data_IF_294014550836
#
_entry.id   IF_294014550836
#
_cell.length_a   1.000
_cell.length_b   1.000
_cell.length_c   1.000
_cell.angle_alpha   90.00
_cell.angle_beta   90.00
_cell.angle_gamma   90.00
#
_symmetry.space_group_name_H-M   'P 1'
#
loop_
_entity.id
_entity.type
_entity.pdbx_description
1 polymer ?
#
# COMPACT_ATOMS: atom_id res chain seq x y z
N UNK A 1 -19.29 -0.85 17.63
CA UNK A 1 -18.59 -1.85 16.75
C UNK A 1 -17.60 -2.60 16.60
N UNK A 2 -17.32 -3.87 17.02
CA UNK A 2 -16.20 -3.90 17.15
C UNK A 2 -14.92 -3.79 15.62
N UNK A 3 -13.77 -3.11 16.64
CA UNK A 3 -12.54 -2.77 16.24
C UNK A 3 -12.30 -3.29 14.83
N UNK A 4 -11.77 -4.50 15.09
CA UNK A 4 -11.84 -5.59 14.31
C UNK A 4 -12.34 -5.58 12.56
N UNK A 5 -13.84 -5.47 12.85
CA UNK A 5 -15.18 -5.76 11.19
C UNK A 5 -14.89 -3.99 11.12
N UNK A 6 -14.89 -2.88 12.15
CA UNK A 6 -14.39 -1.64 11.44
C UNK A 6 -13.76 -1.78 10.44
N UNK A 7 -12.07 -2.52 10.38
CA UNK A 7 -10.86 -2.22 9.92
C UNK A 7 -11.20 -3.05 8.60
N UNK A 8 -11.80 -4.31 8.89
CA UNK A 8 -12.55 -4.93 7.52
C UNK A 8 -13.32 -4.12 6.60
N UNK A 9 -14.50 -3.64 6.98
CA UNK A 9 -15.51 -2.82 6.42
C UNK A 9 -14.50 -1.58 5.56
N UNK A 10 -13.39 -1.30 6.55
CA UNK A 10 -12.96 0.53 5.82
C UNK A 10 -12.24 0.17 4.92
N UNK A 11 -11.26 -1.01 5.10
CA UNK A 11 -10.57 -1.93 4.12
C UNK A 11 -11.00 -2.39 2.64
N UNK A 12 -12.25 -2.88 2.57
CA UNK A 12 -13.24 -2.94 1.28
C UNK A 12 -13.40 -1.72 0.58
N UNK A 13 -14.11 -1.07 1.39
CA UNK A 13 -14.16 0.90 0.86
C UNK A 13 -12.71 1.10 0.04
N UNK A 14 -11.38 1.19 0.78
CA UNK A 14 -10.67 1.75 0.61
C UNK A 14 -10.01 1.04 -0.31
N UNK A 15 -9.91 -0.56 -0.94
CA UNK A 15 -9.82 -1.11 -2.21
C UNK A 15 -10.68 -0.65 -3.57
N UNK A 16 -11.68 -0.74 -2.82
CA UNK A 16 -12.49 0.09 -3.64
C UNK A 16 -12.10 0.95 -4.64
N UNK A 17 -11.85 1.84 -4.29
CA UNK A 17 -12.03 3.62 -4.06
C UNK A 17 -10.19 3.55 -4.84
N UNK A 18 -9.24 2.83 -4.49
CA UNK A 18 -8.12 2.94 -5.23
C UNK A 18 -8.08 2.15 -6.60
N UNK A 19 -9.24 1.24 -6.50
CA UNK A 19 -9.26 0.47 -7.77
C UNK A 19 -10.01 1.00 -8.91
N UNK A 20 -11.04 1.97 -8.60
CA UNK A 20 -11.79 2.07 -9.43
C UNK A 20 -10.88 2.94 -10.64
N UNK A 21 -10.15 3.88 -10.62
CA UNK A 21 -9.36 4.43 -11.98
C UNK A 21 -8.54 3.57 -12.81
N UNK A 22 -8.07 2.04 -11.50
CA UNK A 22 -7.43 1.38 -12.60
C UNK A 22 -8.53 0.39 -13.51
N UNK A 23 -8.98 0.17 -12.38
CA UNK A 23 -10.80 -0.61 -13.45
C UNK A 23 -11.15 -0.39 -14.48
N UNK A 24 -11.35 1.12 -14.88
CA UNK A 24 -12.01 2.05 -15.73
C UNK A 24 -11.45 1.79 -16.84
N UNK A 25 -9.96 1.63 -16.37
CA UNK A 25 -8.70 2.16 -17.32
C UNK A 25 -8.84 1.24 -18.21
N UNK A 26 -8.53 0.03 -17.14
CA UNK A 26 -8.17 -1.25 -17.79
C UNK A 26 -9.55 -1.93 -18.32
N UNK A 27 -11.16 -1.58 -17.98
CA UNK A 27 -12.00 -1.93 -18.78
C UNK A 27 -12.20 -1.03 -20.87
N UNK A 28 -11.55 0.04 -20.94
CA UNK A 28 -11.61 0.60 -21.72
C UNK A 28 -10.55 -0.05 -22.51
N UNK A 29 -9.27 -0.17 -22.07
CA UNK A 29 -8.01 -0.20 -22.96
C UNK A 29 -7.62 -1.75 -23.01
N UNK A 30 -7.89 -2.83 -22.05
CA UNK A 30 -7.09 -4.25 -21.51
C UNK A 30 -8.15 -5.21 -21.70
N UNK A 31 -9.21 -4.82 -21.42
CA UNK A 31 -10.53 -5.95 -20.95
C UNK A 31 -10.33 -7.09 -22.04
N UNK A 32 -10.22 -7.05 -23.05
CA UNK A 32 -10.47 -7.87 -24.34
C UNK A 32 -8.72 -8.47 -24.63
N UNK A 33 -7.60 -8.33 -23.65
CA UNK A 33 -6.45 -8.82 -24.05
C UNK A 33 -5.77 -9.41 -22.70
N UNK A 34 -6.27 -9.34 -21.44
CA UNK A 34 -5.83 -9.96 -20.34
C UNK A 34 -6.68 -9.56 -18.83
N UNK A 35 -6.78 -10.55 -18.11
CA UNK A 35 -7.70 -10.56 -16.93
C UNK A 35 -6.98 -9.13 -16.14
N UNK A 36 -8.00 -8.47 -15.20
CA UNK A 36 -7.68 -7.51 -14.67
C UNK A 36 -6.70 -7.57 -13.57
N UNK A 37 -6.68 -8.59 -12.54
CA UNK A 37 -5.41 -9.32 -11.98
C UNK A 37 -4.52 -9.18 -12.38
N UNK A 38 -3.81 -9.69 -13.43
CA UNK A 38 -3.13 -9.86 -13.98
C UNK A 38 -2.36 -8.87 -14.99
N UNK A 39 -3.68 -7.83 -15.84
CA UNK A 39 -3.12 -6.11 -15.40
C UNK A 39 -2.44 -5.52 -14.71
N UNK A 40 -2.87 -5.33 -13.69
CA UNK A 40 -2.86 -4.65 -12.61
C UNK A 40 -1.63 -5.51 -11.76
N UNK A 41 -1.18 -6.73 -11.96
CA UNK A 41 0.31 -6.79 -11.75
C UNK A 41 -0.01 -8.57 -10.48
N UNK A 42 -0.92 -8.57 -10.19
CA UNK A 42 -1.42 -9.86 -8.72
C UNK A 42 -1.06 -11.08 -10.08
N UNK A 43 -0.16 -11.53 -9.68
CA UNK A 43 0.54 -12.51 -10.34
C UNK A 43 1.14 -13.57 -9.04
N UNK A 44 1.18 -14.78 -9.43
CA UNK A 44 2.07 -15.74 -8.51
C UNK A 44 3.62 -15.44 -8.37
N UNK A 45 3.96 -15.44 -7.25
CA UNK A 45 5.23 -14.95 -7.10
C UNK A 45 5.80 -15.81 -7.71
N UNK A 46 6.75 -15.64 -8.65
CA UNK A 46 8.22 -16.54 -9.04
C UNK A 46 9.76 -16.15 -8.71
N UNK A 47 9.85 -16.91 -7.78
CA UNK A 47 11.03 -16.72 -7.27
C UNK A 47 11.34 -18.13 -5.98
N UNK A 48 12.80 -18.52 -5.85
CA UNK A 48 13.22 -19.55 -5.13
C UNK A 48 13.52 -18.80 -3.71
N UNK A 49 14.17 -19.74 -2.59
CA UNK A 49 14.46 -19.66 -1.86
C UNK A 49 15.01 -17.71 -1.38
N UNK A 50 15.63 -17.79 -2.51
CA UNK A 50 16.54 -16.04 -2.58
C UNK A 50 15.71 -14.92 -2.71
N UNK A 51 14.53 -15.23 -3.84
CA UNK A 51 13.24 -14.13 -3.33
C UNK A 51 12.78 -14.28 -1.47
N UNK A 52 12.59 -15.66 -1.29
CA UNK A 52 11.59 -15.48 0.08
C UNK A 52 12.40 -14.72 0.86
N UNK A 53 14.00 -14.86 1.05
CA UNK A 53 14.85 -14.55 2.36
C UNK A 53 15.00 -12.64 2.32
N UNK A 54 14.92 -12.57 0.48
CA UNK A 54 15.03 -10.96 0.32
C UNK A 54 13.78 -10.25 1.17
N UNK A 55 12.93 -10.84 0.89
CA UNK A 55 11.70 -10.53 1.18
C UNK A 55 11.27 -10.27 2.51
N UNK A 56 12.09 -11.30 3.36
CA UNK A 56 11.85 -11.38 4.62
C UNK A 56 12.85 -10.30 5.42
N UNK A 57 14.29 -10.06 4.64
CA UNK A 57 15.11 -9.18 5.12
C UNK A 57 14.97 -7.96 4.95
N UNK A 58 13.90 -7.63 4.15
CA UNK A 58 13.72 -5.80 3.79
C UNK A 58 12.21 -5.68 4.47
N UNK A 59 11.43 -7.16 4.53
CA UNK A 59 10.66 -6.65 5.84
C UNK A 59 10.67 -6.18 7.12
N UNK A 60 11.83 -6.87 7.73
CA UNK A 60 12.30 -6.70 8.92
C UNK A 60 13.14 -5.20 9.12
N UNK A 61 13.82 -5.10 7.79
CA UNK A 61 14.09 -3.93 7.73
C UNK A 61 13.50 -2.52 7.79
N UNK A 62 12.46 -2.85 7.06
CA UNK A 62 11.16 -2.10 7.36
C UNK A 62 10.40 -1.60 8.60
N UNK A 63 9.77 -2.85 9.30
CA UNK A 63 9.79 -2.32 10.63
C UNK A 63 10.64 -2.10 11.69
N UNK A 64 11.79 -2.48 11.30
CA UNK A 64 12.54 -2.02 12.43
C UNK A 64 12.87 -0.22 12.19
N UNK A 65 12.67 0.11 10.78
CA UNK A 65 12.97 1.69 10.71
C UNK A 65 11.25 2.37 11.02
N UNK A 66 10.23 1.38 10.72
CA UNK A 66 9.06 2.04 11.39
C UNK A 66 8.73 2.07 12.49
N UNK A 67 9.23 1.45 13.24
CA UNK A 67 9.69 1.13 15.00
C UNK A 67 10.43 2.63 15.37
N UNK A 68 11.68 2.72 15.06
CA UNK A 68 12.43 4.28 15.26
C UNK A 68 11.61 5.05 14.58
N UNK A 69 11.10 5.03 13.42
CA UNK A 69 10.06 6.88 13.25
C UNK A 69 8.83 6.76 14.31
N UNK A 70 8.49 5.85 14.92
CA UNK A 70 7.59 5.97 15.80
C UNK A 70 7.89 6.18 17.16
N UNK A 71 9.20 6.19 17.40
CA UNK A 71 9.75 6.46 18.73
C UNK A 71 10.16 8.12 18.40
N UNK A 72 10.83 8.59 17.33
CA UNK A 72 10.78 9.42 17.18
C UNK A 72 10.33 10.65 17.51
N UNK A 73 8.78 10.35 16.75
CA UNK A 73 7.35 11.37 16.36
C UNK A 73 6.51 10.96 18.29
N UNK A 74 7.06 10.32 19.03
CA UNK A 74 6.31 10.23 20.47
C UNK A 74 5.81 11.54 21.07
N UNK A 75 4.50 11.20 20.49
CA UNK A 75 3.81 11.94 21.39
C UNK A 75 2.94 12.92 20.46
N UNK A 76 2.83 12.87 18.93
CA UNK A 76 2.12 13.16 17.64
C UNK A 76 1.12 12.25 17.65
N UNK A 77 0.08 12.67 17.42
CA UNK A 77 -1.05 11.82 16.40
C UNK A 77 -0.76 10.99 15.42
N UNK A 78 -0.77 10.31 15.27
CA UNK A 78 -1.20 9.20 13.35
C UNK A 78 -2.00 8.74 13.39
N UNK A 79 -2.00 8.22 12.40
CA UNK A 79 -3.09 6.77 11.63
C UNK A 79 -3.39 5.68 12.42
N UNK A 80 -2.32 5.21 13.22
CA UNK A 80 -1.30 4.34 14.39
C UNK A 80 -2.18 4.79 15.79
N UNK A 81 -2.48 5.85 15.60
CA UNK A 81 -2.45 6.48 17.47
C UNK A 81 -3.83 5.23 17.67
N UNK A 82 -4.95 4.73 17.45
CA UNK A 82 -5.83 4.43 17.07
C UNK A 82 -5.81 3.05 18.11
N UNK A 83 -4.43 2.52 17.86
CA UNK A 83 -4.49 0.88 18.24
C UNK A 83 -3.75 1.22 19.52
N UNK A 84 -3.23 2.25 20.23
CA UNK A 84 -1.95 2.63 21.39
C UNK A 84 -3.02 2.32 22.49
N UNK A 85 -2.62 1.18 23.53
CA UNK A 85 -3.30 0.72 24.47
C UNK A 85 -4.06 -0.48 24.22
N UNK A 86 -4.01 -0.84 23.28
CA UNK A 86 -4.89 -2.18 23.22
C UNK A 86 -4.24 -3.21 23.61
N UNK A 87 -2.95 -3.26 23.36
CA UNK A 87 -2.00 -4.63 23.49
C UNK A 87 -2.11 -5.65 22.75
N UNK A 88 -2.16 -6.90 22.68
CA UNK A 88 -2.06 -7.91 21.75
C UNK A 88 -3.33 -8.12 21.17
N UNK A 89 -4.53 -8.08 22.25
CA UNK A 89 -5.94 -7.78 21.40
C UNK A 89 -6.05 -6.93 19.76
N UNK A 90 -5.67 -6.15 19.47
CA UNK A 90 -5.47 -5.15 18.56
C UNK A 90 -4.51 -5.75 17.11
N UNK A 91 -3.92 -6.98 17.44
CA UNK A 91 -3.11 -7.56 16.46
C UNK A 91 -3.84 -7.49 15.21
N UNK A 92 -5.38 -8.67 15.61
CA UNK A 92 -5.48 -8.80 14.47
C UNK A 92 -6.22 -7.27 13.23
N UNK A 93 -6.51 -6.20 13.99
CA UNK A 93 -7.52 -4.90 13.55
C UNK A 93 -6.02 -4.73 13.21
N UNK A 94 -5.00 -4.29 13.48
CA UNK A 94 -3.13 -3.99 12.91
C UNK A 94 -2.97 -4.50 11.76
N UNK A 95 -2.88 -5.80 12.00
CA UNK A 95 -2.56 -6.51 10.69
C UNK A 95 -3.93 -6.42 9.33
N UNK A 96 -5.07 -6.71 9.41
CA UNK A 96 -6.25 -5.85 8.21
C UNK A 96 -5.89 -4.54 8.42
N UNK A 97 -5.18 -3.50 8.71
CA UNK A 97 -5.34 -2.38 8.48
C UNK A 97 -4.22 -1.88 7.57
N UNK A 98 -2.84 -2.52 8.59
CA UNK A 98 -1.56 -2.42 7.67
C UNK A 98 -1.91 -3.30 6.17
N UNK A 99 -2.35 -4.51 6.01
CA UNK A 99 -2.18 -4.87 4.74
C UNK A 99 -3.23 -4.21 3.76
N UNK A 100 -5.11 -4.28 4.36
CA UNK A 100 -5.95 -4.30 3.51
C UNK A 100 -6.19 -3.20 3.17
N UNK A 101 -5.89 -1.96 4.44
CA UNK A 101 -6.83 -0.36 4.06
C UNK A 101 -5.54 0.49 3.72
N UNK A 102 -4.05 -0.20 3.72
CA UNK A 102 -3.02 1.09 3.58
C UNK A 102 -2.11 -0.09 2.57
N UNK A 103 -1.82 -0.93 2.52
CA UNK A 103 -0.37 -1.25 1.63
C UNK A 103 -1.02 -1.84 0.74
N UNK A 104 -1.77 -2.59 0.71
CA UNK A 104 -2.54 -3.26 -0.77
C UNK A 104 -3.57 -2.22 -1.88
N UNK A 105 -4.06 -1.73 -1.15
CA UNK A 105 -4.54 -0.13 -1.76
C UNK A 105 -3.70 0.41 -2.89
N UNK A 106 -2.98 0.97 -2.01
CA UNK A 106 -1.54 2.03 -2.66
C UNK A 106 -0.70 1.26 -3.25
N UNK A 107 -0.44 -0.27 -3.31
CA UNK A 107 0.14 -0.83 -4.04
C UNK A 107 -0.60 -0.83 -5.46
N UNK A 108 -1.74 -1.08 -5.16
CA UNK A 108 -2.83 -1.47 -6.55
C UNK A 108 -2.75 -0.27 -7.88
N UNK A 109 -2.71 1.10 -6.68
CA UNK A 109 -2.86 2.46 -7.33
C UNK A 109 -1.50 2.56 -8.18
N UNK A 110 -0.56 3.04 -7.02
CA UNK A 110 0.83 3.49 -7.63
C UNK A 110 1.60 2.31 -8.04
N UNK A 111 1.44 1.55 -7.68
CA UNK A 111 2.99 -0.14 -8.43
C UNK A 111 1.98 -0.64 -9.72
N UNK A 112 0.79 -0.88 -9.04
CA UNK A 112 -0.20 -1.69 -9.97
C UNK A 112 0.06 -1.08 -11.40
N UNK A 113 -0.58 0.33 -11.09
CA UNK A 113 -1.01 0.84 -12.38
C UNK A 113 -0.44 2.16 -12.58
N UNK A 114 0.11 2.91 -11.89
CA UNK A 114 0.23 4.22 -12.48
C UNK A 114 2.21 4.31 -13.05
N UNK A 115 3.07 2.84 -11.91
CA UNK A 115 4.26 2.82 -12.67
C UNK A 115 4.21 2.62 -13.66
N UNK A 116 3.42 1.27 -13.98
CA UNK A 116 3.46 0.72 -15.53
C UNK A 116 3.06 1.67 -16.49
N UNK A 117 2.23 3.02 -16.58
CA UNK A 117 2.11 3.57 -17.19
C UNK A 117 3.07 4.57 -17.46
N UNK A 118 3.46 4.90 -16.22
CA UNK A 118 4.78 6.17 -16.57
C UNK A 118 5.80 5.23 -17.42
N UNK A 119 6.31 4.14 -16.82
CA UNK A 119 7.20 3.33 -17.38
C UNK A 119 7.10 3.17 -19.04
N UNK A 120 6.05 2.75 -19.44
CA UNK A 120 5.45 2.95 -20.77
C UNK A 120 5.85 3.86 -21.51
N UNK A 121 6.41 5.24 -20.80
CA UNK A 121 6.62 6.73 -21.75
C UNK A 121 7.60 6.95 -21.31
N UNK A 122 8.20 6.59 -20.40
CA UNK A 122 9.67 7.20 -19.18
C UNK A 122 10.75 6.38 -19.48
N UNK A 123 10.55 5.02 -19.60
CA UNK A 123 11.00 3.67 -18.94
C UNK A 123 11.07 3.46 -17.60
N UNK A 124 10.98 2.42 -17.07
CA UNK A 124 11.36 2.14 -15.83
C UNK A 124 12.10 2.99 -14.59
N UNK A 125 13.04 3.41 -15.11
CA UNK A 125 13.81 3.72 -13.97
C UNK A 125 13.09 5.19 -13.53
N UNK A 126 12.77 6.25 -14.48
CA UNK A 126 12.24 7.63 -14.48
C UNK A 126 11.02 7.17 -13.77
N UNK A 127 10.01 6.15 -14.39
CA UNK A 127 8.95 6.32 -13.37
C UNK A 127 8.74 5.80 -12.38
N UNK A 128 9.94 4.85 -11.74
CA UNK A 128 9.79 5.02 -10.36
C UNK A 128 10.60 5.89 -9.10
N UNK A 129 11.12 6.90 -9.86
CA UNK A 129 11.25 7.82 -9.43
C UNK A 129 10.30 8.86 -9.18
N UNK A 130 9.62 8.94 -10.19
CA UNK A 130 8.31 10.15 -10.15
C UNK A 130 7.09 9.39 -9.81
N UNK A 131 6.95 8.10 -9.47
CA UNK A 131 6.00 7.70 -8.73
C UNK A 131 6.25 7.98 -7.32
N UNK A 132 7.67 7.38 -6.62
CA UNK A 132 8.30 7.73 -5.21
C UNK A 132 7.75 9.32 -4.88
N UNK A 133 8.21 10.06 -6.08
CA UNK A 133 7.86 11.17 -5.45
C UNK A 133 6.94 12.17 -5.44
N UNK A 134 5.58 11.85 -6.40
CA UNK A 134 4.23 11.95 -6.65
C UNK A 134 3.62 11.10 -4.67
N UNK A 135 3.96 9.65 -4.78
CA UNK A 135 3.56 9.25 -3.63
C UNK A 135 4.05 9.50 -2.12
N UNK A 136 5.29 10.51 -1.59
CA UNK A 136 6.34 10.57 -0.80
C UNK A 136 5.13 12.42 -0.45
N UNK A 137 5.22 13.24 -1.86
CA UNK A 137 4.08 14.33 -1.70
C UNK A 137 3.31 14.02 -1.03
N UNK A 138 1.88 13.04 -1.76
CA UNK A 138 0.94 12.44 -1.13
C UNK A 138 0.79 13.16 0.41
N UNK A 139 1.53 11.73 0.53
CA UNK A 139 1.87 11.54 2.19
C UNK A 139 2.75 12.60 3.02
N UNK A 140 3.71 13.51 2.21
CA UNK A 140 3.50 14.79 2.85
C UNK A 140 2.83 15.73 3.20
N UNK A 141 2.52 16.09 2.17
CA UNK A 141 1.11 16.60 2.07
C UNK A 141 -0.23 16.46 3.33
N UNK A 142 -0.58 15.14 3.02
CA UNK A 142 -1.16 15.27 3.72
C UNK A 142 -0.88 15.13 5.49
N UNK A 143 0.50 14.49 6.08
CA UNK A 143 0.62 14.67 7.06
C UNK A 143 0.43 16.40 7.40
N UNK A 144 0.87 16.73 6.25
CA UNK A 144 0.80 19.16 6.93
C UNK A 144 -0.34 19.66 7.25
N UNK A 145 -1.63 18.92 6.37
CA UNK A 145 -2.97 19.46 6.51
C UNK A 145 -3.34 18.40 7.82
N UNK A 146 -3.19 17.47 8.59
CA UNK A 146 -3.82 16.88 9.52
C UNK A 146 -2.76 17.03 10.94
N UNK A 147 -1.92 17.74 10.79
CA UNK A 147 -0.99 18.38 12.20
C UNK A 147 -0.95 19.55 12.66
#
# INVERSE_FOLDING_TARGET
MNLFINKIVSSIVQIILFAIIPFIWWLATARKQQKFAEWIGLKKIEGGKKTLTAIIIVSIAFLFSGALTLYAIKGIETATSEFTGLGIMAIPAIVVYAAFNTAFPEELLFRGFLLKRLANKFGFNIANIMQALLFGALHGVMFFLLV
#
